data_IF_773082898065
#
_entry.id   IF_773082898065
#
_cell.length_a   1.000
_cell.length_b   1.000
_cell.length_c   1.000
_cell.angle_alpha   90.00
_cell.angle_beta   90.00
_cell.angle_gamma   90.00
#
_symmetry.space_group_name_H-M   'P 1'
#
loop_
_entity.id
_entity.type
_entity.pdbx_description
1 polymer ?
#
# COMPACT_ATOMS: atom_id res chain seq x y z
N UNK A 1 9.17 -18.25 10.53
CA UNK A 1 10.15 -19.23 9.22
C UNK A 1 8.82 -20.18 8.60
N UNK A 2 9.36 -20.24 7.40
CA UNK A 2 8.63 -21.01 6.49
C UNK A 2 9.33 -22.59 6.02
N UNK A 3 8.53 -23.35 6.24
CA UNK A 3 9.10 -25.06 6.55
C UNK A 3 8.22 -25.30 4.92
N UNK A 4 9.31 -25.92 3.81
CA UNK A 4 8.44 -26.36 2.26
C UNK A 4 8.05 -27.97 3.49
N UNK A 5 6.76 -28.34 3.29
CA UNK A 5 6.92 -29.88 3.46
C UNK A 5 5.71 -30.29 2.74
N UNK A 6 5.34 -31.76 2.78
CA UNK A 6 3.97 -32.69 1.93
C UNK A 6 2.92 -32.81 2.78
N UNK A 7 1.97 -32.64 2.51
CA UNK A 7 0.64 -33.43 3.19
C UNK A 7 0.13 -34.30 2.20
N UNK A 8 -0.75 -34.88 3.04
CA UNK A 8 -1.68 -36.37 2.12
C UNK A 8 -3.29 -36.36 2.50
N UNK A 9 -3.96 -35.75 1.62
CA UNK A 9 -5.07 -36.20 1.68
C UNK A 9 -5.76 -37.28 2.09
N UNK A 10 -6.99 -37.47 2.67
CA UNK A 10 -7.68 -38.59 3.46
C UNK A 10 -7.98 -39.86 1.98
N UNK A 11 -7.52 -39.04 0.42
CA UNK A 11 -7.78 -39.75 -0.88
C UNK A 11 -6.85 -39.76 -1.44
N UNK A 12 -5.31 -39.72 -0.60
CA UNK A 12 -4.09 -40.36 -0.99
C UNK A 12 -3.30 -39.31 -1.58
N UNK A 13 -3.67 -38.59 -2.35
CA UNK A 13 -3.28 -36.89 -2.57
C UNK A 13 -2.25 -36.29 -1.81
N UNK A 14 -1.17 -36.60 -2.53
CA UNK A 14 -0.25 -35.68 -1.65
C UNK A 14 0.14 -34.30 -2.63
N UNK A 15 0.52 -33.53 -1.87
CA UNK A 15 0.48 -31.46 -2.12
C UNK A 15 2.07 -31.14 -1.69
N UNK A 16 2.85 -30.55 -2.34
CA UNK A 16 3.59 -29.80 -1.97
C UNK A 16 2.66 -28.29 -0.68
N UNK A 17 3.43 -27.87 0.47
CA UNK A 17 2.75 -27.13 1.12
C UNK A 17 4.09 -26.07 1.66
N UNK A 18 3.76 -25.14 1.70
CA UNK A 18 4.11 -23.94 2.41
C UNK A 18 4.02 -23.64 4.04
N UNK A 19 4.61 -23.75 5.08
CA UNK A 19 4.30 -24.04 6.19
C UNK A 19 5.21 -22.71 7.23
N UNK A 20 4.26 -21.64 7.15
CA UNK A 20 4.60 -20.69 7.89
C UNK A 20 4.64 -20.48 9.43
N UNK A 21 5.51 -20.54 10.40
CA UNK A 21 5.96 -20.89 11.48
C UNK A 21 5.71 -19.35 12.11
N UNK A 22 5.15 -18.56 13.39
CA UNK A 22 5.39 -17.39 14.28
C UNK A 22 6.64 -17.93 14.89
N UNK A 23 7.47 -17.15 15.14
CA UNK A 23 8.67 -17.66 16.16
C UNK A 23 8.12 -17.43 17.57
N UNK A 24 8.45 -18.24 18.73
CA UNK A 24 8.10 -18.60 19.66
C UNK A 24 8.29 -16.76 20.43
N UNK A 25 7.44 -16.57 21.01
CA UNK A 25 7.20 -15.24 21.80
C UNK A 25 7.75 -14.12 20.79
N UNK A 26 7.19 -13.52 20.20
CA UNK A 26 7.13 -12.88 18.97
C UNK A 26 6.44 -11.54 19.64
N UNK A 27 4.69 -11.67 20.08
CA UNK A 27 3.86 -10.93 20.81
C UNK A 27 4.39 -10.53 21.91
N UNK A 28 5.16 -11.12 22.75
CA UNK A 28 5.83 -10.97 24.34
C UNK A 28 7.21 -9.17 23.48
N UNK A 29 7.59 -9.76 22.84
CA UNK A 29 8.91 -9.11 22.19
C UNK A 29 8.61 -7.80 21.83
N UNK A 30 7.22 -8.23 21.01
CA UNK A 30 6.90 -6.83 20.39
C UNK A 30 6.25 -5.50 21.18
N UNK A 31 5.36 -6.35 22.58
CA UNK A 31 4.81 -5.94 23.42
C UNK A 31 5.60 -4.68 24.34
N UNK A 32 6.91 -5.59 24.70
CA UNK A 32 8.37 -5.08 25.07
C UNK A 32 9.13 -3.70 24.41
N UNK A 33 9.37 -4.35 23.20
CA UNK A 33 9.81 -2.88 22.17
C UNK A 33 8.79 -1.60 22.15
N UNK A 34 7.71 -2.24 22.18
CA UNK A 34 6.44 -0.97 22.29
C UNK A 34 6.43 -0.20 23.18
N UNK A 35 6.35 -0.92 24.17
CA UNK A 35 6.66 -0.34 25.76
C UNK A 35 7.80 0.11 25.73
N UNK A 36 9.04 0.07 25.41
CA UNK A 36 10.22 1.08 25.69
C UNK A 36 9.97 2.28 24.63
N UNK A 37 9.73 1.78 23.72
CA UNK A 37 9.56 3.49 22.90
C UNK A 37 8.49 3.85 23.42
N UNK A 38 7.63 3.94 23.79
CA UNK A 38 6.06 4.38 23.84
C UNK A 38 6.54 5.48 25.45
N UNK A 39 7.34 4.20 26.51
CA UNK A 39 8.15 5.36 27.34
C UNK A 39 8.89 6.47 27.05
N UNK A 40 10.03 5.93 26.29
CA UNK A 40 10.44 7.33 25.55
C UNK A 40 10.53 8.56 24.43
N UNK A 41 9.44 7.95 24.02
CA UNK A 41 8.63 9.12 23.29
C UNK A 41 8.38 10.66 23.83
N UNK A 42 8.18 10.34 25.62
CA UNK A 42 7.93 12.17 25.36
C UNK A 42 9.38 12.38 25.86
N UNK A 43 9.69 11.85 26.25
CA UNK A 43 11.71 12.63 26.43
C UNK A 43 12.19 13.00 25.30
N UNK A 44 12.14 12.27 24.33
CA UNK A 44 12.39 12.42 22.68
C UNK A 44 12.03 14.01 22.15
N UNK A 45 10.99 13.91 22.58
CA UNK A 45 9.72 14.83 21.88
C UNK A 45 9.71 15.89 22.47
N UNK A 46 10.53 16.16 23.79
CA UNK A 46 10.66 17.29 24.41
C UNK A 46 12.08 17.81 24.58
N UNK A 47 13.32 16.72 24.35
CA UNK A 47 14.41 17.18 23.99
C UNK A 47 14.98 17.84 22.16
N UNK A 48 14.33 16.87 21.57
CA UNK A 48 14.29 17.62 20.12
C UNK A 48 13.01 18.71 19.81
N UNK A 49 11.81 18.75 20.56
CA UNK A 49 11.42 19.92 20.20
C UNK A 49 10.24 19.69 18.80
N UNK A 50 9.72 18.13 18.94
CA UNK A 50 9.55 17.95 17.78
C UNK A 50 7.95 18.11 17.95
N UNK A 51 7.18 18.90 16.77
CA UNK A 51 5.58 18.49 16.50
C UNK A 51 4.75 17.66 16.56
N UNK A 52 5.14 16.48 16.35
CA UNK A 52 5.02 15.19 15.69
C UNK A 52 4.08 14.63 17.16
N UNK A 53 3.14 13.84 17.18
CA UNK A 53 2.66 12.99 18.26
C UNK A 53 3.22 11.58 18.01
N UNK A 54 4.53 11.68 18.27
CA UNK A 54 5.33 10.46 18.35
C UNK A 54 4.88 9.10 19.32
N UNK A 55 3.65 9.43 20.37
CA UNK A 55 2.76 8.67 21.42
C UNK A 55 2.13 7.78 20.02
N UNK A 56 0.90 9.09 19.92
CA UNK A 56 0.06 8.45 18.22
C UNK A 56 0.72 7.23 17.67
N UNK A 57 2.00 8.19 16.98
CA UNK A 57 2.52 7.22 16.13
C UNK A 57 2.93 5.39 16.05
N UNK A 58 3.29 5.85 17.76
CA UNK A 58 3.73 4.42 18.48
C UNK A 58 2.78 3.03 18.61
N UNK A 59 1.42 3.75 19.12
CA UNK A 59 0.51 2.89 18.91
C UNK A 59 -0.33 2.59 17.54
N UNK A 60 0.31 3.16 16.82
CA UNK A 60 -0.48 3.19 15.44
C UNK A 60 0.30 1.41 14.52
N UNK A 61 1.79 2.06 15.45
CA UNK A 61 2.86 0.78 14.80
C UNK A 61 2.87 -0.48 15.55
N UNK A 62 2.65 -0.27 16.80
CA UNK A 62 2.13 -1.45 17.87
C UNK A 62 1.03 -1.95 17.54
N UNK A 63 -0.10 -1.61 17.28
CA UNK A 63 -1.04 -2.07 16.04
C UNK A 63 -1.04 -2.85 15.46
N UNK A 64 0.09 -2.00 14.19
CA UNK A 64 0.10 -3.10 13.01
C UNK A 64 1.20 -4.54 13.82
N UNK A 65 1.75 -4.06 14.02
CA UNK A 65 2.95 -5.11 14.56
C UNK A 65 1.94 -6.60 14.78
N UNK A 66 0.98 -6.28 16.00
CA UNK A 66 0.28 -7.52 16.46
C UNK A 66 -1.03 -8.13 15.78
N UNK A 67 -1.63 -7.09 14.61
CA UNK A 67 -1.94 -7.10 13.54
C UNK A 67 -1.21 -8.32 12.47
N UNK A 68 -0.34 -8.04 12.38
CA UNK A 68 0.51 -8.94 11.61
C UNK A 68 0.78 -10.45 12.28
N UNK A 69 0.66 -10.19 13.51
CA UNK A 69 0.78 -11.37 14.40
C UNK A 69 -0.42 -12.31 14.13
N UNK A 70 -1.56 -12.24 13.11
CA UNK A 70 -2.24 -13.10 13.37
C UNK A 70 -2.71 -13.69 12.02
N UNK A 71 -2.10 -14.94 11.81
CA UNK A 71 -1.83 -16.03 10.55
C UNK A 71 -3.17 -16.26 10.07
N UNK A 72 -4.54 -15.96 10.52
CA UNK A 72 -5.83 -16.64 10.29
C UNK A 72 -6.17 -14.53 9.50
N UNK A 73 -6.18 -13.93 9.87
CA UNK A 73 -6.24 -12.36 8.82
C UNK A 73 -5.42 -12.61 7.69
N UNK A 74 -3.63 -13.25 7.48
CA UNK A 74 -3.32 -13.20 6.69
C UNK A 74 -3.87 -14.32 5.36
N UNK A 75 -4.54 -15.52 5.88
CA UNK A 75 -4.98 -16.35 5.45
C UNK A 75 -6.29 -16.01 4.61
N UNK A 76 -7.25 -15.08 5.54
CA UNK A 76 -7.93 -14.43 4.85
C UNK A 76 -8.27 -13.32 3.69
N UNK A 77 -7.03 -12.76 4.12
CA UNK A 77 -6.56 -11.43 3.17
C UNK A 77 -6.12 -12.39 1.71
N UNK A 78 -5.50 -13.45 1.69
CA UNK A 78 -4.92 -13.98 0.75
C UNK A 78 -6.52 -14.26 -0.16
N UNK A 79 -6.69 -15.02 0.56
CA UNK A 79 -8.40 -15.94 0.00
C UNK A 79 -9.23 -14.76 -0.19
N UNK A 80 -9.71 -13.56 0.21
CA UNK A 80 -9.55 -12.31 -0.44
C UNK A 80 -9.48 -11.85 -1.24
N UNK A 81 -8.15 -11.93 -1.82
CA UNK A 81 -7.64 -11.78 -3.12
C UNK A 81 -7.79 -12.30 -4.44
N UNK A 82 -8.05 -13.65 -3.63
CA UNK A 82 -8.06 -14.40 -4.71
C UNK A 82 -9.12 -14.57 -5.56
N UNK A 83 -10.22 -14.50 -4.59
CA UNK A 83 -11.88 -14.15 -5.20
C UNK A 83 -11.83 -12.85 -5.95
N UNK A 84 -11.41 -11.39 -5.65
CA UNK A 84 -11.29 -10.62 -6.10
C UNK A 84 -11.04 -10.57 -7.75
N UNK A 85 -9.55 -11.11 -8.00
CA UNK A 85 -9.01 -10.95 -8.85
C UNK A 85 -9.47 -12.18 -10.05
N UNK A 86 -10.30 -12.84 -9.62
CA UNK A 86 -10.48 -13.92 -10.80
C UNK A 86 -11.66 -13.28 -11.61
N UNK A 87 -12.21 -11.92 -11.17
CA UNK A 87 -13.45 -10.84 -11.71
C UNK A 87 -12.85 -10.22 -12.81
N UNK A 88 -11.62 -9.95 -12.75
CA UNK A 88 -10.45 -9.05 -13.31
C UNK A 88 -9.87 -9.58 -14.59
N UNK A 89 -9.66 -8.53 -15.69
CA UNK A 89 -8.64 -9.35 -16.47
C UNK A 89 -7.32 -9.91 -16.16
N UNK A 90 -6.58 -9.98 -14.84
CA UNK A 90 -5.64 -10.07 -14.58
C UNK A 90 -5.68 -11.35 -13.38
N UNK A 91 -7.10 -12.24 -14.20
CA UNK A 91 -7.14 -13.66 -13.53
C UNK A 91 -6.10 -14.62 -13.78
N UNK A 92 -5.03 -14.57 -14.74
CA UNK A 92 -4.53 -15.77 -15.46
C UNK A 92 -3.18 -15.23 -14.95
N UNK A 93 -2.68 -13.60 -14.88
CA UNK A 93 -1.51 -13.09 -15.09
C UNK A 93 -1.10 -13.32 -13.05
N UNK A 94 -2.00 -13.09 -12.51
CA UNK A 94 -1.58 -12.86 -10.87
C UNK A 94 -2.42 -13.84 -9.91
N UNK A 95 -1.51 -14.09 -8.89
CA UNK A 95 -2.44 -14.92 -7.83
C UNK A 95 -2.28 -15.30 -6.66
N UNK A 96 -2.78 -15.36 -5.36
CA UNK A 96 -2.31 -15.56 -4.16
C UNK A 96 -2.09 -17.29 -4.11
N UNK A 97 -1.09 -17.57 -3.16
CA UNK A 97 -1.19 -18.99 -2.91
C UNK A 97 -2.46 -19.89 -2.24
N UNK A 98 -2.60 -20.57 -2.45
CA UNK A 98 -3.93 -21.51 -2.31
C UNK A 98 -3.90 -22.16 -0.37
N UNK A 99 -4.66 -21.35 0.07
CA UNK A 99 -4.84 -21.23 1.97
C UNK A 99 -4.95 -22.41 2.16
N UNK A 100 -4.55 -23.64 2.99
CA UNK A 100 -5.10 -24.50 3.55
C UNK A 100 -5.46 -24.20 5.07
N UNK A 101 -7.00 -23.97 4.86
CA UNK A 101 -7.37 -23.26 6.03
C UNK A 101 -7.50 -24.41 7.43
N UNK A 102 -7.78 -25.79 6.91
CA UNK A 102 -7.81 -26.60 7.97
C UNK A 102 -6.70 -26.71 8.82
N UNK A 103 -5.83 -26.46 7.99
CA UNK A 103 -3.91 -26.68 8.27
C UNK A 103 -3.68 -25.08 9.29
N UNK A 104 -4.45 -24.23 8.94
CA UNK A 104 -3.98 -22.80 9.25
C UNK A 104 -4.84 -22.20 10.51
N UNK A 105 -3.82 -21.92 11.61
CA UNK A 105 -4.28 -20.92 12.78
C UNK A 105 -3.28 -19.62 12.64
N UNK A 106 -3.90 -19.30 14.31
CA UNK A 106 -3.42 -17.68 14.76
C UNK A 106 -1.30 -17.99 14.63
N UNK A 107 -0.83 -18.88 14.55
CA UNK A 107 0.71 -18.83 14.68
C UNK A 107 1.22 -19.50 13.32
N UNK A 108 0.11 -20.31 13.15
CA UNK A 108 1.22 -21.92 11.88
C UNK A 108 0.12 -20.91 10.31
N UNK A 109 0.37 -20.32 9.52
CA UNK A 109 -0.70 -20.30 7.85
C UNK A 109 -0.03 -21.16 7.07
N UNK A 110 -0.32 -22.40 6.54
CA UNK A 110 -0.37 -23.29 5.70
C UNK A 110 -0.67 -22.89 4.37
N UNK A 111 -0.25 -22.82 3.11
CA UNK A 111 -0.48 -22.62 1.93
C UNK A 111 0.34 -23.39 0.96
N UNK A 112 -0.34 -23.61 -0.24
CA UNK A 112 0.26 -24.42 -1.61
C UNK A 112 1.70 -23.88 -1.57
N UNK A 113 2.66 -24.75 -1.57
CA UNK A 113 4.21 -24.53 -2.10
C UNK A 113 3.87 -23.94 -3.65
N UNK A 114 4.48 -22.55 -3.80
CA UNK A 114 5.00 -22.29 -5.11
C UNK A 114 5.89 -22.33 -5.53
N UNK A 115 6.33 -22.32 -6.83
CA UNK A 115 7.97 -22.28 -7.33
C UNK A 115 7.84 -21.11 -8.15
N UNK A 116 8.98 -20.65 -8.15
CA UNK A 116 9.30 -19.66 -8.48
C UNK A 116 10.40 -18.84 -8.44
N UNK A 117 10.72 -18.06 -8.72
CA UNK A 117 12.01 -16.94 -8.41
C UNK A 117 11.69 -15.50 -7.83
N UNK A 118 12.08 -15.33 -6.64
CA UNK A 118 12.11 -14.03 -6.19
C UNK A 118 12.46 -12.62 -7.17
N UNK A 119 11.74 -11.50 -7.24
CA UNK A 119 12.12 -10.49 -7.85
C UNK A 119 13.03 -10.02 -7.72
N UNK A 120 13.21 -9.88 -6.27
CA UNK A 120 14.81 -8.87 -5.82
C UNK A 120 15.83 -10.02 -5.81
N UNK A 121 15.82 -11.10 -6.93
CA UNK A 121 16.81 -12.09 -7.09
C UNK A 121 17.30 -12.48 -8.51
N UNK A 122 16.00 -12.19 -9.21
CA UNK A 122 15.40 -12.34 -10.75
C UNK A 122 16.84 -11.41 -11.35
N UNK A 123 17.41 -12.37 -12.50
CA UNK A 123 18.56 -11.95 -13.56
C UNK A 123 17.57 -11.57 -14.83
N UNK A 124 16.48 -12.11 -14.99
CA UNK A 124 16.41 -11.96 -16.42
C UNK A 124 15.44 -11.06 -16.78
N UNK A 125 16.17 -10.80 -18.45
CA UNK A 125 15.20 -9.57 -19.28
C UNK A 125 14.06 -9.18 -18.61
N UNK A 126 12.96 -10.24 -18.29
CA UNK A 126 11.65 -10.20 -18.17
C UNK A 126 11.04 -9.07 -17.09
N UNK A 127 11.84 -8.73 -16.12
CA UNK A 127 11.81 -7.67 -14.40
C UNK A 127 11.13 -6.77 -15.21
N UNK A 128 11.14 -5.69 -16.31
CA UNK A 128 10.47 -5.13 -16.53
C UNK A 128 8.75 -5.23 -16.64
N UNK A 129 8.77 -6.39 -17.73
CA UNK A 129 7.20 -6.58 -17.69
C UNK A 129 6.37 -7.48 -16.38
N UNK A 130 7.77 -7.99 -15.29
CA UNK A 130 6.35 -7.93 -13.94
C UNK A 130 6.46 -6.77 -13.45
N UNK A 131 7.22 -6.39 -13.51
CA UNK A 131 6.88 -4.32 -12.99
C UNK A 131 5.64 -3.74 -13.31
N UNK A 132 5.42 -4.45 -14.51
CA UNK A 132 4.50 -3.16 -15.64
C UNK A 132 2.89 -4.53 -14.81
N UNK A 133 3.34 -6.21 -14.52
CA UNK A 133 2.02 -6.76 -14.13
C UNK A 133 1.76 -6.56 -12.61
N UNK A 134 2.96 -5.87 -11.71
CA UNK A 134 2.76 -5.71 -10.49
C UNK A 134 2.40 -4.43 -10.07
N UNK A 135 2.55 -3.49 -10.94
CA UNK A 135 2.00 -1.93 -10.93
C UNK A 135 0.19 -2.26 -11.86
N UNK A 136 0.41 -2.80 -12.68
CA UNK A 136 -1.39 -3.26 -13.08
C UNK A 136 -1.98 -3.59 -11.73
N UNK A 137 -1.78 -5.04 -11.11
CA UNK A 137 -1.82 -5.57 -10.39
C UNK A 137 -2.68 -4.90 -8.48
N UNK A 138 -1.45 -3.28 -8.75
CA UNK A 138 -1.92 -2.78 -7.50
C UNK A 138 -2.86 -1.64 -7.81
N UNK A 139 -2.98 -0.56 -9.58
CA UNK A 139 -3.77 -0.57 -9.86
C UNK A 139 -5.41 -0.97 -9.74
N UNK A 140 -5.17 -1.90 -10.15
CA UNK A 140 -6.53 -3.07 -9.99
C UNK A 140 -6.81 -3.29 -8.17
N UNK A 141 -6.02 -3.43 -7.84
CA UNK A 141 -6.26 -3.66 -6.39
C UNK A 141 -6.45 -2.20 -5.84
N UNK A 142 -6.45 -0.88 -6.43
CA UNK A 142 -6.83 0.24 -5.62
C UNK A 142 -8.34 0.68 -6.48
N UNK A 143 -8.35 0.79 -7.29
CA UNK A 143 -9.19 0.89 -8.43
C UNK A 143 -10.69 0.49 -8.62
N UNK A 144 -10.34 -1.36 -8.92
CA UNK A 144 -10.90 -2.10 -8.91
C UNK A 144 -12.00 -2.99 -7.77
N UNK A 145 -10.65 -3.85 -7.37
CA UNK A 145 -11.20 -4.52 -5.91
C UNK A 145 -11.77 -4.04 -5.10
N UNK A 146 -10.75 -2.60 -4.50
CA UNK A 146 -10.96 -2.18 -3.05
C UNK A 146 -9.87 -2.86 -1.90
N UNK A 147 -9.52 -3.74 -2.61
CA UNK A 147 -8.09 -4.31 -1.02
C UNK A 147 -6.99 -4.44 -1.59
N UNK A 148 -6.45 -3.16 -1.16
CA UNK A 148 -5.18 -3.64 -1.25
C UNK A 148 -3.89 -3.74 -0.72
N UNK A 149 -2.76 -4.47 -1.21
CA UNK A 149 -1.87 -5.16 -0.66
C UNK A 149 -1.06 -4.12 0.19
N UNK A 150 -0.26 -4.14 1.12
CA UNK A 150 -0.06 -2.23 1.49
C UNK A 150 1.91 -3.03 1.60
N UNK A 151 2.56 -4.18 1.41
CA UNK A 151 3.96 -4.25 1.59
C UNK A 151 4.25 -5.04 0.27
N UNK A 152 4.71 -3.83 -0.81
CA UNK A 152 5.08 -4.73 -2.23
C UNK A 152 7.05 -5.21 -2.08
N UNK A 153 7.02 -5.64 -0.98
CA UNK A 153 8.20 -5.49 -0.55
C UNK A 153 8.89 -6.83 -1.86
N UNK A 154 10.22 -6.19 -3.05
CA UNK A 154 10.32 -7.57 -3.80
C UNK A 154 10.46 -8.99 -3.31
N UNK A 155 10.74 -8.80 -1.89
CA UNK A 155 10.68 -10.49 -1.60
C UNK A 155 9.43 -11.67 -1.67
N UNK A 156 7.91 -10.40 -1.39
CA UNK A 156 7.15 -10.89 -1.39
C UNK A 156 6.68 -11.16 -3.06
N UNK A 157 7.24 -11.27 -3.76
CA UNK A 157 6.79 -11.00 -5.20
C UNK A 157 7.70 -12.12 -6.12
N UNK A 158 7.41 -12.76 -6.22
CA UNK A 158 7.41 -14.56 -7.20
C UNK A 158 7.33 -14.79 -8.00
N UNK A 159 8.05 -14.86 -9.48
CA UNK A 159 7.71 -15.09 -10.70
C UNK A 159 7.76 -16.71 -11.13
N UNK A 160 6.71 -17.12 -11.22
CA UNK A 160 6.54 -18.56 -11.54
C UNK A 160 6.86 -18.89 -13.23
N UNK A 161 7.34 -20.36 -13.49
CA UNK A 161 7.70 -20.72 -14.50
C UNK A 161 7.26 -20.25 -15.63
N UNK A 162 5.94 -19.83 -15.78
CA UNK A 162 4.86 -19.44 -16.35
C UNK A 162 4.94 -18.22 -17.15
N UNK A 163 5.43 -17.92 -16.29
CA UNK A 163 5.51 -16.16 -16.22
C UNK A 163 4.39 -15.11 -15.63
N UNK A 164 3.85 -16.13 -14.30
CA UNK A 164 2.72 -15.23 -14.03
C UNK A 164 3.39 -14.69 -12.22
N UNK A 165 3.01 -13.66 -11.71
CA UNK A 165 3.21 -12.85 -10.75
C UNK A 165 2.20 -13.56 -9.36
N UNK A 166 3.32 -14.45 -8.06
CA UNK A 166 2.61 -14.60 -7.16
C UNK A 166 3.21 -13.58 -6.05
N UNK A 167 2.04 -13.26 -4.86
CA UNK A 167 2.11 -12.56 -4.21
C UNK A 167 2.09 -13.22 -2.50
N UNK A 168 2.84 -13.53 -2.11
CA UNK A 168 3.64 -14.47 -1.29
C UNK A 168 2.76 -14.12 -0.05
N UNK A 169 3.12 -12.76 0.75
CA UNK A 169 2.79 -12.28 2.01
C UNK A 169 1.81 -11.44 1.97
N UNK A 170 0.37 -11.28 2.67
CA UNK A 170 -0.91 -11.28 2.71
C UNK A 170 -1.13 -10.25 3.59
N UNK A 171 -0.04 -9.93 4.79
CA UNK A 171 -0.04 -9.50 6.24
C UNK A 171 -0.50 -8.19 6.44
N UNK A 172 -0.38 -7.62 5.17
CA UNK A 172 -0.52 -5.89 5.10
C UNK A 172 -1.20 -5.94 4.08
N UNK A 173 -2.77 -5.42 4.05
CA UNK A 173 -3.75 -5.02 3.15
C UNK A 173 -4.48 -4.47 4.52
N UNK A 174 -5.17 -3.10 3.46
CA UNK A 174 -5.89 -2.06 3.71
C UNK A 174 -7.15 -2.29 2.53
N UNK A 175 -8.76 -1.96 3.04
CA UNK A 175 -9.53 -2.15 2.61
C UNK A 175 -9.96 -0.81 1.75
N UNK A 176 -9.68 -0.18 0.86
CA UNK A 176 -10.46 1.33 0.16
C UNK A 176 -11.92 1.19 0.25
N UNK A 177 -13.12 1.89 0.96
CA UNK A 177 -14.39 1.78 0.72
C UNK A 177 -14.80 2.29 -0.57
N UNK A 178 -15.65 1.81 -1.31
CA UNK A 178 -16.16 1.96 -2.59
C UNK A 178 -16.55 3.57 -2.64
N UNK A 179 -16.62 4.82 -1.82
CA UNK A 179 -16.57 5.56 -1.94
C UNK A 179 -15.34 6.98 -2.17
N UNK A 180 -14.49 6.04 -1.68
CA UNK A 180 -12.88 6.45 -1.56
C UNK A 180 -12.37 6.17 -3.03
N UNK A 181 -13.03 4.49 -3.36
CA UNK A 181 -12.29 4.42 -5.07
C UNK A 181 -13.21 5.15 -5.58
N UNK A 182 -14.39 5.21 -5.45
CA UNK A 182 -14.99 5.99 -7.18
C UNK A 182 -14.64 7.25 -6.93
N UNK A 183 -14.27 8.14 -5.58
CA UNK A 183 -13.36 9.52 -6.08
C UNK A 183 -11.85 9.39 -6.58
N UNK A 184 -11.78 8.46 -5.97
CA UNK A 184 -10.13 8.42 -6.99
C UNK A 184 -9.80 8.20 -7.97
N UNK A 185 -10.77 7.08 -8.96
CA UNK A 185 -11.26 7.34 -9.92
C UNK A 185 -12.00 8.62 -10.49
N UNK A 186 -12.35 9.18 -10.35
CA UNK A 186 -13.16 11.05 -10.57
C UNK A 186 -11.87 11.48 -10.26
N UNK A 187 -11.76 11.86 -9.70
CA UNK A 187 -9.88 12.40 -9.24
C UNK A 187 -9.05 12.34 -10.40
N UNK A 188 -8.75 10.85 -10.93
CA UNK A 188 -7.71 10.58 -11.96
C UNK A 188 -8.41 11.20 -13.78
N UNK A 189 -10.10 11.19 -13.26
CA UNK A 189 -10.56 11.68 -14.33
C UNK A 189 -10.67 13.21 -14.85
N UNK A 190 -10.42 14.03 -13.58
CA UNK A 190 -10.37 15.39 -13.82
C UNK A 190 -9.21 15.81 -13.91
N UNK A 191 -7.76 15.01 -13.42
CA UNK A 191 -6.72 15.33 -13.73
C UNK A 191 -6.04 15.06 -15.39
N UNK A 192 -7.08 13.96 -15.65
CA UNK A 192 -6.50 13.80 -17.09
C UNK A 192 -7.30 14.21 -18.25
N UNK A 193 -8.20 15.04 -17.84
CA UNK A 193 -8.93 15.48 -18.65
C UNK A 193 -8.66 17.38 -18.08
N UNK A 194 -7.89 17.38 -17.40
CA UNK A 194 -7.60 18.81 -17.04
C UNK A 194 -8.64 19.97 -16.46
N UNK A 195 -9.74 18.80 -16.16
CA UNK A 195 -10.64 19.62 -15.10
C UNK A 195 -10.66 19.92 -13.40
N UNK A 196 -9.69 21.01 -13.66
CA UNK A 196 -9.02 21.50 -12.21
C UNK A 196 -9.32 21.95 -11.24
N UNK A 197 -11.27 22.58 -11.39
CA UNK A 197 -11.82 22.87 -11.05
C UNK A 197 -12.38 22.23 -9.90
N UNK A 198 -12.48 21.29 -9.99
CA UNK A 198 -12.89 19.72 -9.12
C UNK A 198 -12.08 18.93 -8.32
N UNK A 199 -10.69 19.47 -8.41
CA UNK A 199 -10.06 18.94 -7.80
C UNK A 199 -9.79 19.39 -5.98
N UNK A 200 -10.21 20.41 -6.01
CA UNK A 200 -10.61 21.31 -4.38
C UNK A 200 -11.43 19.63 -3.48
N UNK A 201 -12.97 19.53 -4.31
CA UNK A 201 -13.90 19.06 -4.06
C UNK A 201 -13.15 17.49 -3.92
N UNK A 202 -12.89 16.83 -5.16
CA UNK A 202 -11.54 15.96 -4.82
C UNK A 202 -10.94 15.48 -3.44
N UNK A 203 -10.34 16.33 -3.07
CA UNK A 203 -9.44 16.72 -1.88
C UNK A 203 -10.20 16.86 -1.00
N UNK A 204 -11.05 17.04 -0.67
CA UNK A 204 -12.17 17.19 0.29
C UNK A 204 -12.56 16.14 1.01
N UNK A 205 -13.40 15.21 -0.47
CA UNK A 205 -14.36 13.76 -0.40
C UNK A 205 -13.10 12.61 0.07
N UNK A 206 -11.75 12.65 -0.51
CA UNK A 206 -10.65 11.84 -0.36
C UNK A 206 -10.05 12.41 1.38
N UNK A 207 -10.13 13.14 1.81
CA UNK A 207 -9.95 13.82 3.28
C UNK A 207 -8.56 14.20 3.31
N UNK A 208 -8.08 14.80 1.83
CA UNK A 208 -7.14 15.75 2.33
C UNK A 208 -7.02 17.27 2.88
N UNK A 209 -8.56 17.66 2.40
CA UNK A 209 -8.72 18.48 3.05
C UNK A 209 -9.88 18.28 4.48
N UNK A 210 -9.55 18.70 5.53
CA UNK A 210 -9.66 18.51 6.82
C UNK A 210 -12.11 18.89 6.96
N UNK A 211 -12.25 17.79 7.19
CA UNK A 211 -14.56 18.37 7.03
C UNK A 211 -14.32 19.69 7.70
N UNK A 212 -13.89 19.80 8.64
CA UNK A 212 -14.31 21.45 9.16
C UNK A 212 -13.72 22.97 8.21
N UNK A 213 -12.97 22.32 6.77
CA UNK A 213 -12.04 23.44 6.32
C UNK A 213 -13.15 23.28 4.92
N UNK A 214 -14.63 22.90 5.27
CA UNK A 214 -15.60 22.54 3.51
C UNK A 214 -15.42 24.22 2.46
N UNK A 215 -15.24 25.41 3.31
CA UNK A 215 -15.21 26.05 2.26
C UNK A 215 -14.05 26.26 1.76
N UNK A 216 -12.69 25.66 1.78
CA UNK A 216 -11.70 25.73 1.17
C UNK A 216 -12.36 25.12 -0.60
N UNK A 217 -12.89 24.43 -0.62
CA UNK A 217 -14.03 23.48 -1.66
C UNK A 217 -14.27 24.84 -2.78
N UNK A 218 -15.07 25.90 -2.24
CA UNK A 218 -15.21 27.04 -3.49
C UNK A 218 -14.76 28.30 -3.23
N UNK A 219 -13.25 28.24 -3.03
CA UNK A 219 -12.62 29.17 -2.47
C UNK A 219 -11.65 28.93 -3.84
N UNK A 220 -12.03 30.36 -4.81
CA UNK A 220 -11.13 30.68 -5.72
C UNK A 220 -9.73 31.03 -5.74
N UNK A 221 -9.02 31.32 -4.72
CA UNK A 221 -7.97 31.46 -4.28
C UNK A 221 -7.04 30.00 -4.86
N UNK A 222 -7.83 28.90 -3.90
CA UNK A 222 -7.20 28.26 -3.69
C UNK A 222 -7.46 26.97 -4.92
N UNK A 223 -9.13 26.61 -5.40
CA UNK A 223 -8.83 26.75 -6.63
C UNK A 223 -8.35 26.80 -7.99
N UNK A 224 -7.82 27.93 -8.08
CA UNK A 224 -6.87 28.70 -8.97
C UNK A 224 -5.49 27.91 -8.72
N UNK A 225 -4.85 28.10 -7.21
CA UNK A 225 -3.63 27.74 -6.87
C UNK A 225 -3.32 26.34 -7.62
N UNK A 226 -4.46 25.47 -6.73
CA UNK A 226 -4.43 24.15 -7.47
C UNK A 226 -4.41 23.48 -9.22
N UNK A 227 -5.23 24.54 -9.40
CA UNK A 227 -5.59 24.35 -10.96
C UNK A 227 -3.59 24.48 -11.70
N UNK A 228 -3.27 25.16 -11.06
CA UNK A 228 -1.79 25.81 -11.88
C UNK A 228 -0.90 24.98 -11.13
N UNK A 229 -0.98 24.67 -9.88
CA UNK A 229 0.09 23.25 -9.52
C UNK A 229 -0.28 22.30 -10.71
N UNK A 230 -1.73 21.44 -10.49
CA UNK A 230 -1.55 20.22 -11.04
C UNK A 230 -1.55 20.41 -12.33
N UNK A 231 -1.89 21.42 -13.43
CA UNK A 231 -1.91 21.74 -14.71
C UNK A 231 -0.17 21.76 -15.10
N UNK A 232 0.65 22.71 -14.13
CA UNK A 232 2.10 22.11 -14.50
C UNK A 232 2.51 21.15 -14.42
N UNK A 233 1.90 20.03 -13.59
CA UNK A 233 2.82 18.83 -13.68
C UNK A 233 2.24 17.85 -14.41
N UNK A 234 0.30 18.04 -15.30
CA UNK A 234 0.15 17.42 -16.27
C UNK A 234 0.53 17.59 -17.38
N UNK A 235 1.30 18.96 -17.73
CA UNK A 235 1.20 19.85 -19.07
C UNK A 235 2.56 18.76 -20.12
N UNK A 236 3.23 17.86 -19.27
CA UNK A 236 4.02 17.15 -20.19
C UNK A 236 5.69 18.00 -19.13
N UNK A 237 6.60 17.11 -19.74
CA UNK A 237 7.89 17.26 -19.04
C UNK A 237 8.31 16.41 -18.53
N UNK A 238 7.74 15.77 -17.65
CA UNK A 238 8.42 14.84 -16.49
C UNK A 238 8.25 15.71 -15.25
N UNK A 239 8.65 15.60 -14.29
CA UNK A 239 9.19 16.06 -12.56
C UNK A 239 10.24 16.93 -12.86
N UNK A 240 10.92 16.78 -14.25
CA UNK A 240 11.93 17.80 -14.57
C UNK A 240 11.85 19.31 -14.95
N UNK A 241 10.61 19.50 -15.95
CA UNK A 241 9.83 20.61 -15.92
C UNK A 241 9.35 21.39 -14.81
N UNK A 242 8.37 20.87 -13.92
CA UNK A 242 7.99 21.45 -12.94
C UNK A 242 9.03 22.48 -12.36
N UNK A 243 8.70 23.59 -12.05
CA UNK A 243 9.27 24.70 -10.94
C UNK A 243 9.01 24.23 -9.71
N UNK A 244 9.67 23.40 -9.26
CA UNK A 244 9.44 22.62 -8.09
C UNK A 244 9.85 24.10 -6.75
N UNK A 245 10.11 25.20 -6.68
CA UNK A 245 10.38 26.28 -5.90
C UNK A 245 8.80 27.03 -6.23
N UNK A 246 8.64 27.37 -7.44
CA UNK A 246 7.55 28.09 -7.50
C UNK A 246 5.94 27.01 -6.94
N UNK A 247 6.06 25.66 -7.22
CA UNK A 247 5.17 24.94 -6.24
C UNK A 247 5.12 25.04 -4.58
N UNK A 248 6.33 25.21 -4.60
CA UNK A 248 6.61 24.79 -2.80
C UNK A 248 6.03 26.87 -2.09
N UNK A 249 7.08 27.57 -3.04
CA UNK A 249 6.26 29.06 -2.50
C UNK A 249 4.79 29.48 -2.99
N UNK A 250 4.09 28.85 -3.75
CA UNK A 250 2.60 28.49 -3.69
C UNK A 250 2.12 28.04 -2.40
N UNK A 251 2.20 26.75 -2.04
CA UNK A 251 1.80 26.26 -1.43
C UNK A 251 2.06 27.12 0.64
N UNK A 252 3.17 27.13 0.40
CA UNK A 252 3.88 28.18 1.49
C UNK A 252 2.56 29.58 1.53
N UNK A 253 2.43 30.19 0.83
CA UNK A 253 1.99 31.26 0.56
C UNK A 253 0.29 31.05 0.97
N UNK A 254 -0.09 29.52 0.11
CA UNK A 254 -1.82 29.60 0.87
C UNK A 254 -1.69 29.06 2.15
N UNK A 255 -0.33 28.31 2.38
CA UNK A 255 -0.58 27.81 4.10
C UNK A 255 -0.55 29.13 5.30
N UNK A 256 0.04 30.50 4.64
CA UNK A 256 0.68 31.63 5.32
C UNK A 256 -0.80 32.27 5.64
N UNK A 257 -1.87 32.26 4.56
CA UNK A 257 -2.75 33.25 4.13
C UNK A 257 -4.19 32.55 5.26
N UNK A 258 -4.15 30.87 5.10
CA UNK A 258 -5.33 30.47 5.44
C UNK A 258 -5.05 29.08 6.36
N UNK A 259 -3.54 29.02 7.13
CA UNK A 259 -3.55 28.26 7.79
C UNK A 259 -3.43 27.11 7.37
N UNK A 260 -2.95 25.57 8.32
CA UNK A 260 -3.14 24.56 7.77
C UNK A 260 -3.82 23.96 6.87
N UNK A 261 -4.38 24.20 5.76
CA UNK A 261 -5.96 23.80 5.35
C UNK A 261 -5.78 22.44 4.94
N UNK A 262 -4.47 21.38 4.90
CA UNK A 262 -4.36 20.12 4.19
C UNK A 262 -3.97 18.93 5.15
N UNK A 263 -4.47 17.82 5.32
CA UNK A 263 -4.01 16.88 6.16
C UNK A 263 -3.97 15.74 5.21
N UNK A 264 -3.45 14.61 5.74
CA UNK A 264 -2.91 13.36 4.79
C UNK A 264 -3.88 11.92 5.37
N UNK A 265 -5.02 11.42 5.32
CA UNK A 265 -5.69 10.60 5.23
C UNK A 265 -4.84 9.66 5.55
N UNK A 266 -4.73 8.60 7.02
CA UNK A 266 -4.43 7.60 7.39
C UNK A 266 -3.96 6.59 5.88
N UNK A 267 -5.09 6.19 5.62
CA UNK A 267 -5.17 5.22 4.52
C UNK A 267 -4.33 5.86 2.78
N UNK A 268 -3.80 6.47 2.81
CA UNK A 268 -2.99 7.25 1.75
C UNK A 268 -1.33 6.71 2.10
N UNK A 269 -1.23 7.10 3.67
CA UNK A 269 0.08 6.48 3.69
C UNK A 269 0.77 4.97 3.16
N UNK A 270 -0.33 4.16 3.47
CA UNK A 270 -0.19 2.62 2.69
C UNK A 270 -0.19 2.82 1.74
N UNK A 271 -1.46 3.61 0.37
CA UNK A 271 -1.05 3.57 -0.88
C UNK A 271 0.32 3.97 -0.66
N UNK A 272 0.93 5.31 -0.46
CA UNK A 272 2.23 5.63 -1.03
C UNK A 272 3.17 5.07 -0.57
N UNK A 273 3.48 4.55 0.46
CA UNK A 273 4.45 3.70 0.86
C UNK A 273 4.44 2.38 -0.34
N UNK A 274 3.04 1.72 -0.59
CA UNK A 274 3.11 0.58 -1.92
C UNK A 274 3.58 0.96 -3.11
N UNK A 275 3.37 2.38 -3.71
CA UNK A 275 3.72 2.85 -5.30
C UNK A 275 4.97 2.94 -4.80
N UNK A 276 5.37 3.64 -4.13
CA UNK A 276 6.78 4.23 -4.00
C UNK A 276 7.55 2.65 -4.08
N UNK A 277 7.33 1.91 -3.01
CA UNK A 277 8.22 0.47 -3.35
C UNK A 277 7.87 -0.08 -4.67
N UNK A 278 6.92 0.05 -4.99
CA UNK A 278 7.26 -0.31 -6.75
C UNK A 278 7.55 0.18 -7.63
N UNK A 279 7.79 1.56 -7.79
CA UNK A 279 8.42 2.54 -8.45
C UNK A 279 9.74 2.21 -8.33
N UNK A 280 10.36 2.18 -6.60
CA UNK A 280 11.92 1.95 -6.93
C UNK A 280 11.95 0.79 -7.36
N UNK A 281 11.34 -0.21 -7.51
CA UNK A 281 11.77 -1.41 -8.13
C UNK A 281 11.63 -1.21 -9.75
N UNK A 282 10.97 -1.03 -10.14
CA UNK A 282 10.66 -0.24 -11.77
C UNK A 282 12.50 0.77 -12.11
N UNK A 283 12.72 1.32 -11.58
CA UNK A 283 14.10 2.12 -11.16
C UNK A 283 14.94 1.20 -11.63
N UNK A 284 15.44 0.84 -10.43
CA UNK A 284 16.20 -0.36 -10.10
C UNK A 284 16.79 -1.28 -10.91
N UNK A 285 15.50 -1.69 -12.07
CA UNK A 285 15.83 -2.30 -13.30
C UNK A 285 16.16 -2.04 -14.31
N UNK A 286 15.73 -0.73 -14.74
CA UNK A 286 16.11 0.23 -15.99
C UNK A 286 17.23 0.65 -16.19
N UNK A 287 18.31 0.50 -14.82
CA UNK A 287 19.74 0.67 -14.33
C UNK A 287 20.47 -0.32 -15.20
#
# INVERSE_FOLDING_TARGET
QVYRAKTSSRNGESRDVAIKIQRPDILAKIALDMYIIRNVSPILKGALNLSTDLVGLTDTWAKGFVDECDYKSEAENAIAFQKSIVNTPLKDVVFAPAVLQDLTTTKILTSEWVVGERLDRSKQEDVTVLCSIAMNTYLTMMLETGLLHCDPHPGNLLRTPEGKLCILDWGMVTTLPNNIQIRLIEHMAHLTSADYDEIPGDLYDLGFIPKGNAEVVTDTDVVETLAEIYGAWTGGGGAASVNVNKVIAQLQDLTATRGNIFQIPPYFAYIAKSFSVLEGIGLSNDA
#
